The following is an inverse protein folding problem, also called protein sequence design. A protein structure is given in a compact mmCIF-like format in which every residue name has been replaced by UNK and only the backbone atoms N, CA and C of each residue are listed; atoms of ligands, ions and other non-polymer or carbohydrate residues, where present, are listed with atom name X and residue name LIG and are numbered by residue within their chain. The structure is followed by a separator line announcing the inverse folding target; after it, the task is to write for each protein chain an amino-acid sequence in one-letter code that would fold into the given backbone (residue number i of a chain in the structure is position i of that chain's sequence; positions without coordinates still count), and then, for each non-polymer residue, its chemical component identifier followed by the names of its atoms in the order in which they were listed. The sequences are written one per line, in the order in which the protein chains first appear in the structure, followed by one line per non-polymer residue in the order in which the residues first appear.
data_IF_457623292004
#
_entry.id   IF_457623292004
#
_cell.length_a   1.000
_cell.length_b   1.000
_cell.length_c   1.000
_cell.angle_alpha   90.00
_cell.angle_beta   90.00
_cell.angle_gamma   90.00
#
_symmetry.space_group_name_H-M   'P 1'
#
loop_
_entity.id
_entity.type
_entity.pdbx_description
1 polymer ?
#
# COMPACT_ATOMS: atom_id res chain seq x y z
N UNK A 1 27.02 -6.18 24.35
CA UNK A 1 26.25 -6.57 24.00
C UNK A 1 27.52 -7.64 22.57
N UNK A 2 26.55 -9.21 23.22
CA UNK A 2 27.72 -10.35 22.50
C UNK A 2 27.08 -10.20 21.17
N UNK A 3 28.13 -10.30 20.07
CA UNK A 3 27.80 -10.47 18.76
C UNK A 3 27.51 -12.15 18.49
N UNK A 4 26.52 -12.04 17.93
CA UNK A 4 25.55 -13.31 17.42
C UNK A 4 26.63 -13.79 16.07
N UNK A 5 27.82 -14.89 16.05
CA UNK A 5 28.21 -15.79 15.63
C UNK A 5 27.58 -16.71 14.86
N UNK A 6 27.13 -16.42 13.74
CA UNK A 6 26.53 -17.07 12.73
C UNK A 6 24.57 -16.76 12.67
N UNK A 7 24.45 -15.67 12.52
CA UNK A 7 22.78 -15.12 12.19
C UNK A 7 22.10 -15.67 11.09
N UNK A 8 20.76 -15.32 11.43
CA UNK A 8 20.15 -15.34 9.99
C UNK A 8 20.24 -13.81 9.60
N UNK A 9 20.39 -14.53 7.96
CA UNK A 9 20.91 -13.06 7.04
C UNK A 9 19.84 -12.09 6.98
N UNK A 10 18.47 -12.83 6.33
CA UNK A 10 17.28 -12.15 6.00
C UNK A 10 16.22 -12.68 7.17
N UNK A 11 15.31 -11.52 7.66
CA UNK A 11 14.09 -12.20 9.33
C UNK A 11 12.83 -11.19 8.39
N UNK A 12 11.81 -11.98 8.57
CA UNK A 12 10.46 -11.52 8.69
C UNK A 12 10.31 -10.15 9.46
N UNK A 13 9.95 -9.31 9.36
CA UNK A 13 9.39 -8.10 10.20
C UNK A 13 8.34 -8.59 11.28
N UNK A 14 8.69 -8.09 12.74
CA UNK A 14 8.18 -8.57 13.72
C UNK A 14 7.57 -7.15 14.66
N UNK A 15 6.84 -7.61 15.31
CA UNK A 15 6.15 -6.60 16.32
C UNK A 15 7.05 -6.17 17.59
N UNK A 16 6.30 -5.04 18.53
CA UNK A 16 6.85 -4.88 19.93
C UNK A 16 7.36 -5.95 20.68
N UNK A 17 6.42 -7.38 20.37
CA UNK A 17 6.42 -8.27 21.43
C UNK A 17 7.33 -9.48 20.37
N UNK A 18 7.91 -9.09 19.02
CA UNK A 18 8.51 -10.45 18.82
C UNK A 18 7.73 -11.08 17.56
N UNK A 19 6.45 -10.91 17.41
CA UNK A 19 5.60 -11.95 16.90
C UNK A 19 5.84 -11.32 15.15
N UNK A 20 5.52 -12.26 14.09
CA UNK A 20 5.55 -11.57 13.03
C UNK A 20 4.24 -10.53 12.25
N UNK A 21 5.25 -9.60 11.86
CA UNK A 21 3.21 -8.78 11.74
C UNK A 21 3.69 -8.34 9.46
N UNK A 22 2.84 -7.82 9.10
CA UNK A 22 3.00 -7.54 8.13
C UNK A 22 2.88 -5.73 8.00
N UNK A 23 4.14 -5.38 7.61
CA UNK A 23 4.24 -3.91 7.39
C UNK A 23 3.24 -3.18 6.69
N UNK A 24 2.40 -2.24 6.76
CA UNK A 24 1.35 -1.64 5.87
C UNK A 24 1.66 -1.05 4.83
N UNK A 25 3.63 -0.66 4.68
CA UNK A 25 3.93 -0.47 4.04
C UNK A 25 4.44 -1.75 2.74
N UNK A 26 4.44 -2.69 3.19
CA UNK A 26 4.20 -3.85 2.29
C UNK A 26 3.06 -4.15 1.38
N UNK A 27 1.90 -4.54 2.21
CA UNK A 27 0.66 -4.56 1.61
C UNK A 27 0.45 -3.04 0.51
N UNK A 28 0.32 -1.86 1.27
CA UNK A 28 0.20 -0.66 0.40
C UNK A 28 1.00 -0.31 -0.75
N UNK A 29 2.40 -1.27 -1.12
CA UNK A 29 3.02 -1.08 -2.25
C UNK A 29 2.47 -2.11 -3.00
N UNK A 30 2.29 -3.29 -2.84
CA UNK A 30 2.05 -4.57 -3.18
C UNK A 30 0.63 -3.93 -4.16
N UNK A 31 -0.20 -3.87 -3.49
CA UNK A 31 -1.83 -2.93 -3.73
C UNK A 31 -1.21 -2.25 -4.86
N UNK A 32 -0.93 -0.97 -4.39
CA UNK A 32 -0.40 0.11 -5.63
C UNK A 32 -0.37 0.01 -6.81
N UNK A 33 1.22 -1.81 -6.77
CA UNK A 33 1.57 -1.76 -7.83
C UNK A 33 0.06 -2.66 -8.86
N UNK A 34 -0.44 -3.40 -8.24
CA UNK A 34 -1.66 -4.15 -9.24
C UNK A 34 -2.65 -2.97 -9.67
N UNK A 35 -2.67 -2.04 -8.53
CA UNK A 35 -3.93 -0.91 -8.91
C UNK A 35 -3.04 0.03 -10.01
N UNK A 36 -1.70 0.15 -10.14
CA UNK A 36 -1.04 1.44 -11.28
C UNK A 36 -0.85 0.69 -12.67
N UNK A 37 -0.98 -0.78 -12.71
CA UNK A 37 -1.15 -2.09 -13.71
C UNK A 37 -2.59 -1.74 -14.56
N UNK A 38 -3.66 -1.57 -13.69
CA UNK A 38 -5.11 -1.57 -13.84
C UNK A 38 -5.38 -0.96 -15.22
N UNK A 39 -5.81 -1.09 -16.18
CA UNK A 39 -6.47 -0.30 -17.32
C UNK A 39 -7.77 -0.93 -17.38
N UNK A 40 -8.78 -1.21 -16.70
CA UNK A 40 -10.34 -1.64 -16.30
C UNK A 40 -10.96 -0.15 -16.52
N UNK A 41 -11.81 -0.08 -16.89
CA UNK A 41 -13.32 0.99 -16.84
C UNK A 41 -12.93 1.33 -15.27
N UNK A 42 -13.26 0.50 -14.31
CA UNK A 42 -13.37 0.79 -13.23
C UNK A 42 -11.61 2.01 -12.70
N UNK A 43 -10.65 1.31 -13.19
CA UNK A 43 -9.77 2.27 -12.57
C UNK A 43 -10.00 3.65 -13.30
N UNK A 44 -10.22 3.83 -14.63
CA UNK A 44 -10.66 4.73 -15.53
C UNK A 44 -11.47 5.70 -15.13
N UNK A 45 -12.58 4.96 -14.02
CA UNK A 45 -13.53 5.83 -13.53
C UNK A 45 -13.18 6.25 -11.93
N UNK A 46 -12.36 5.60 -11.55
CA UNK A 46 -11.52 6.55 -10.85
C UNK A 46 -10.77 7.75 -10.68
N UNK A 47 -10.24 7.35 -11.92
CA UNK A 47 -8.59 8.40 -12.28
C UNK A 47 -9.45 9.79 -13.00
N UNK A 48 -11.20 9.84 -13.32
CA UNK A 48 -11.94 10.69 -13.53
C UNK A 48 -12.48 11.20 -12.54
N UNK A 49 -12.90 10.43 -11.58
CA UNK A 49 -13.32 10.94 -9.79
C UNK A 49 -12.08 11.87 -9.55
N UNK A 50 -11.20 11.61 -9.38
CA UNK A 50 -9.75 12.48 -8.76
C UNK A 50 -9.16 13.57 -9.71
N UNK A 51 -9.47 13.35 -10.86
CA UNK A 51 -9.30 15.03 -12.02
C UNK A 51 -10.23 15.61 -11.84
N UNK A 52 -11.55 15.28 -11.78
CA UNK A 52 -12.85 16.24 -11.19
C UNK A 52 -12.69 17.05 -9.85
N UNK A 53 -12.09 16.26 -9.06
CA UNK A 53 -12.16 16.47 -7.82
C UNK A 53 -11.08 17.52 -7.54
N UNK A 54 -10.00 17.39 -8.52
CA UNK A 54 -8.66 18.48 -8.54
C UNK A 54 -9.05 19.58 -8.87
N UNK A 55 -9.68 19.48 -10.11
CA UNK A 55 -10.30 20.72 -11.11
C UNK A 55 -11.13 21.87 -10.20
N UNK A 56 -12.39 21.08 -9.60
CA UNK A 56 -13.17 21.82 -8.44
C UNK A 56 -11.91 22.96 -7.39
N UNK A 57 -11.09 21.64 -6.92
CA UNK A 57 -10.42 22.38 -5.59
C UNK A 57 -9.51 23.80 -6.13
N UNK A 58 -9.01 23.42 -7.69
CA UNK A 58 -8.19 24.62 -8.15
C UNK A 58 -8.78 25.94 -8.31
N UNK A 59 -10.28 25.23 -8.91
CA UNK A 59 -11.57 26.78 -9.32
C UNK A 59 -11.51 27.11 -8.21
N UNK A 60 -12.22 26.54 -6.89
CA UNK A 60 -12.55 26.86 -5.37
C UNK A 60 -11.61 27.73 -4.94
N UNK A 61 -10.08 27.36 -5.16
CA UNK A 61 -9.29 28.22 -4.22
C UNK A 61 -8.37 29.36 -5.50
N UNK A 62 -8.67 29.59 -6.76
CA UNK A 62 -8.05 30.10 -7.79
C UNK A 62 -7.90 31.74 -6.99
N UNK A 63 -8.66 32.09 -6.44
CA UNK A 63 -8.64 33.22 -6.38
C UNK A 63 -7.37 33.69 -5.00
N UNK A 64 -8.24 32.91 -4.34
CA UNK A 64 -6.67 32.61 -3.21
C UNK A 64 -5.59 32.83 -3.66
N UNK A 65 -5.14 31.86 -4.67
CA UNK A 65 -4.34 31.51 -4.52
C UNK A 65 -3.49 32.31 -5.19
N UNK A 66 -4.08 33.51 -6.04
CA UNK A 66 -3.35 34.69 -7.20
C UNK A 66 -3.19 35.53 -6.26
N UNK A 67 -3.98 36.29 -5.29
CA UNK A 67 -3.63 36.75 -4.11
C UNK A 67 -2.50 36.83 -3.18
N UNK A 68 -2.13 35.27 -2.76
CA UNK A 68 -1.58 35.23 -1.95
C UNK A 68 -0.12 34.70 -2.51
N UNK A 69 0.01 34.85 -3.94
CA UNK A 69 1.49 34.69 -4.81
C UNK A 69 1.53 36.56 -5.76
N UNK A 70 0.67 37.14 -5.10
CA UNK A 70 0.30 38.32 -6.32
C UNK A 70 1.74 38.71 -6.33
N UNK A 71 2.77 39.22 -5.87
CA UNK A 71 4.18 39.36 -5.57
C UNK A 71 5.22 38.34 -6.29
N UNK A 72 4.49 37.03 -6.59
CA UNK A 72 5.75 35.63 -6.75
C UNK A 72 4.66 35.36 -7.83
N UNK A 73 5.58 36.33 -9.91
CA UNK A 73 4.71 34.89 -10.36
C UNK A 73 5.10 33.40 -10.84
N UNK A 74 6.42 33.82 -10.37
CA UNK A 74 7.47 32.22 -10.37
C UNK A 74 6.46 31.14 -9.40
N UNK A 75 6.21 31.41 -8.19
CA UNK A 75 4.98 30.74 -7.63
C UNK A 75 3.67 30.22 -8.05
N UNK A 76 3.10 31.74 -8.80
CA UNK A 76 1.64 31.24 -9.24
C UNK A 76 1.92 30.09 -10.64
N UNK A 77 2.86 30.53 -11.29
CA UNK A 77 3.03 29.72 -12.55
C UNK A 77 3.74 27.73 -11.92
N UNK A 78 4.32 28.31 -11.03
CA UNK A 78 4.14 26.70 -10.61
C UNK A 78 3.20 25.36 -9.92
N UNK A 79 2.37 26.31 -8.76
CA UNK A 79 1.22 26.18 -8.83
C UNK A 79 -0.23 25.68 -10.04
N UNK A 80 -0.24 26.42 -11.06
CA UNK A 80 -0.40 26.54 -12.14
C UNK A 80 0.11 24.83 -12.95
N UNK A 81 1.07 24.85 -13.47
CA UNK A 81 1.34 23.55 -13.23
C UNK A 81 1.10 22.39 -12.63
N UNK A 82 1.76 22.15 -11.57
CA UNK A 82 0.98 21.55 -10.03
C UNK A 82 -0.28 21.07 -10.55
N UNK A 83 -1.07 22.00 -10.66
CA UNK A 83 -2.51 21.46 -11.02
C UNK A 83 -2.81 20.75 -12.51
N UNK A 84 -2.49 21.52 -13.34
CA UNK A 84 -2.49 20.74 -14.63
C UNK A 84 -1.62 19.21 -14.82
N UNK A 85 -1.02 19.47 -14.03
CA UNK A 85 -0.18 18.31 -14.28
C UNK A 85 -1.11 17.13 -13.58
N UNK A 86 -1.36 17.18 -12.30
CA UNK A 86 -2.28 16.87 -11.57
C UNK A 86 -3.81 15.81 -12.03
N UNK A 87 -4.19 16.87 -12.60
CA UNK A 87 -5.38 16.88 -13.75
C UNK A 87 -5.45 15.68 -14.71
N UNK A 88 -4.12 15.80 -15.67
CA UNK A 88 -4.01 15.12 -16.95
C UNK A 88 -3.42 13.75 -16.70
N UNK A 89 -2.66 13.67 -15.19
CA UNK A 89 -2.01 12.03 -15.21
C UNK A 89 -2.96 11.86 -13.61
N UNK A 90 -4.33 12.42 -13.65
CA UNK A 90 -5.02 11.14 -12.58
C UNK A 90 -4.89 10.12 -12.91
N UNK A 91 -5.31 9.58 -11.89
CA UNK A 91 -5.57 7.65 -12.15
C UNK A 91 -5.86 7.00 -10.48
N UNK A 92 -6.15 5.70 -11.08
CA UNK A 92 -6.91 5.27 -9.78
C UNK A 92 -5.53 5.02 -8.73
N UNK A 93 -4.12 5.09 -8.94
CA UNK A 93 -3.36 5.06 -7.84
C UNK A 93 -3.46 6.73 -6.99
N UNK A 94 -4.07 7.87 -7.78
CA UNK A 94 -4.77 8.53 -6.42
C UNK A 94 -4.99 8.16 -4.69
N UNK A 95 -5.86 6.84 -4.89
CA UNK A 95 -6.27 6.69 -3.94
C UNK A 95 -5.26 6.10 -3.10
N UNK A 96 -3.68 6.08 -3.19
CA UNK A 96 -2.68 6.03 -2.54
C UNK A 96 -1.91 7.36 -1.94
N UNK A 97 -2.52 8.54 -2.85
CA UNK A 97 -2.18 9.61 -2.10
C UNK A 97 -1.50 10.66 -3.92
N UNK A 98 -1.89 12.13 -3.69
CA UNK A 98 -1.32 12.39 -5.15
C UNK A 98 -0.19 13.09 -4.56
N UNK A 99 1.10 13.39 -5.45
CA UNK A 99 2.06 14.21 -5.08
C UNK A 99 1.71 15.30 -4.66
N UNK A 100 2.31 16.30 -3.93
CA UNK A 100 2.18 17.69 -3.61
C UNK A 100 0.84 18.10 -3.32
N UNK A 101 -0.26 16.78 -2.89
CA UNK A 101 -1.61 17.65 -2.76
C UNK A 101 -1.57 16.29 -1.56
N UNK A 102 -1.23 17.22 -0.29
CA UNK A 102 -1.60 16.60 1.13
C UNK A 102 -3.06 15.68 1.42
N UNK A 103 -3.97 16.98 1.45
CA UNK A 103 -5.40 17.03 1.86
C UNK A 103 -6.34 15.94 1.28
N UNK A 104 -5.98 15.76 -0.06
CA UNK A 104 -6.69 14.68 -0.62
C UNK A 104 -7.39 13.51 -0.21
N UNK A 105 -8.34 12.94 -0.94
CA UNK A 105 -9.46 11.62 -0.25
C UNK A 105 -8.17 10.54 -0.69
N UNK A 106 -7.79 9.58 0.66
CA UNK A 106 -6.87 9.11 0.38
C UNK A 106 -6.77 7.78 1.05
N UNK A 107 -5.86 6.33 0.95
CA UNK A 107 -6.44 5.39 1.47
C UNK A 107 -4.98 5.51 2.80
N UNK A 108 -5.56 5.10 4.32
CA UNK A 108 -4.54 4.52 5.06
C UNK A 108 -5.02 2.88 5.38
N UNK A 109 -3.12 2.85 5.81
CA UNK A 109 -2.96 1.51 6.03
C UNK A 109 -2.54 1.23 7.19
N UNK A 110 -2.95 0.36 8.14
CA UNK A 110 -1.89 -0.18 9.63
C UNK A 110 -1.25 -1.21 9.46
N UNK A 111 -0.65 -1.59 10.05
CA UNK A 111 -0.03 -2.32 10.19
C UNK A 111 -0.52 -3.84 10.23
N UNK A 112 -0.71 -5.29 9.60
CA UNK A 112 -1.24 -6.18 9.87
C UNK A 112 -0.81 -6.99 11.31
N UNK A 113 -1.18 -7.06 12.12
CA UNK A 113 -0.65 -7.75 13.37
C UNK A 113 -0.87 -9.06 13.61
N UNK A 114 -0.36 -10.15 14.00
CA UNK A 114 -0.87 -11.97 14.34
C UNK A 114 -2.28 -11.70 15.15
N UNK A 115 -3.15 -12.54 14.74
CA UNK A 115 -4.05 -12.82 15.75
C UNK A 115 -3.46 -13.52 16.56
N UNK A 116 -4.20 -13.05 17.60
CA UNK A 116 -4.00 -13.61 19.06
C UNK A 116 -4.37 -15.17 19.48
N UNK A 117 -5.05 -16.16 18.48
CA UNK A 117 -4.97 -17.56 18.56
C UNK A 117 -3.63 -18.33 17.65
N UNK A 118 -3.08 -17.24 17.34
CA UNK A 118 -2.32 -17.50 16.16
C UNK A 118 -0.27 -17.26 17.50
N UNK A 119 -0.80 -15.98 18.23
CA UNK A 119 0.53 -15.95 19.14
C UNK A 119 1.43 -16.74 19.74
N UNK A 120 1.92 -17.60 19.33
CA UNK A 120 2.99 -18.84 20.00
C UNK A 120 3.69 -18.60 18.97
N UNK A 121 5.36 -18.32 19.83
CA UNK A 121 6.53 -17.64 19.11
C UNK A 121 7.48 -19.07 18.95
N UNK A 122 7.03 -20.21 19.23
CA UNK A 122 7.75 -21.31 18.88
C UNK A 122 6.99 -22.11 17.81
N UNK A 123 5.71 -21.66 17.17
CA UNK A 123 5.28 -21.51 16.31
C UNK A 123 5.18 -21.00 14.90
N UNK A 124 5.39 -19.80 15.38
CA UNK A 124 5.47 -18.37 14.27
C UNK A 124 6.40 -18.70 13.26
N UNK A 125 7.82 -18.72 13.48
CA UNK A 125 9.29 -19.37 12.64
C UNK A 125 9.25 -20.54 11.87
N UNK A 126 9.96 -20.59 11.02
CA UNK A 126 10.87 -21.35 10.25
C UNK A 126 11.88 -21.05 10.00
N UNK A 127 13.00 -21.56 9.93
CA UNK A 127 14.20 -21.16 9.37
C UNK A 127 14.52 -21.92 8.18
N UNK A 128 15.25 -21.45 7.34
CA UNK A 128 14.90 -21.66 6.26
C UNK A 128 16.87 -21.25 5.51
N UNK A 129 17.36 -22.13 4.68
CA UNK A 129 18.31 -22.06 3.77
C UNK A 129 19.07 -21.86 2.59
N UNK A 130 18.92 -20.99 1.90
CA UNK A 130 19.45 -20.98 0.60
C UNK A 130 20.54 -20.75 0.64
N UNK A 131 21.20 -21.86 -0.62
CA UNK A 131 22.40 -21.69 -1.09
C UNK A 131 22.67 -20.88 -2.31
N UNK A 132 23.23 -19.99 -2.68
CA UNK A 132 23.42 -19.52 -4.50
C UNK A 132 25.16 -20.43 -4.57
N UNK A 133 25.20 -20.68 -5.71
CA UNK A 133 26.73 -20.81 -5.96
C UNK A 133 26.83 -19.77 -7.20
N UNK A 134 27.78 -19.12 -7.31
CA UNK A 134 28.61 -17.80 -8.03
C UNK A 134 29.62 -18.76 -8.37
N UNK A 135 29.86 -17.99 -9.91
CA UNK A 135 30.84 -18.80 -10.60
C UNK A 135 31.46 -17.61 -11.29
N UNK A 136 32.61 -17.42 -10.77
CA UNK A 136 33.36 -15.91 -11.36
C UNK A 136 34.67 -16.37 -12.04
N UNK A 137 34.43 -17.45 -13.11
CA UNK A 137 35.24 -18.00 -13.93
C UNK A 137 36.56 -18.42 -12.60
N UNK A 138 37.56 -18.10 -11.56
CA UNK A 138 38.06 -19.04 -11.25
C UNK A 138 37.73 -19.96 -9.99
N UNK A 139 36.74 -20.25 -9.13
CA UNK A 139 36.35 -20.74 -8.74
C UNK A 139 34.81 -21.03 -8.16
N UNK A 140 33.92 -22.32 -8.11
CA UNK A 140 32.77 -21.69 -7.52
C UNK A 140 32.66 -21.27 -5.85
N UNK A 141 32.28 -20.15 -5.40
CA UNK A 141 31.73 -19.93 -3.90
C UNK A 141 30.72 -20.11 -4.08
N UNK A 142 30.37 -20.52 -2.85
CA UNK A 142 28.95 -21.07 -2.17
C UNK A 142 28.94 -19.74 -1.07
N UNK A 143 27.57 -19.62 -1.32
CA UNK A 143 26.93 -18.26 -0.60
C UNK A 143 25.42 -18.43 -0.21
N UNK A 144 25.46 -19.33 1.32
CA UNK A 144 24.70 -20.08 1.79
C UNK A 144 23.83 -18.52 2.65
N UNK A 145 22.95 -18.78 2.30
CA UNK A 145 22.14 -17.68 3.21
C UNK A 145 20.81 -18.00 4.43
N UNK A 146 20.94 -17.92 5.58
CA UNK A 146 20.01 -18.20 6.01
C UNK A 146 18.30 -16.84 6.42
N UNK A 147 17.23 -17.82 6.54
CA UNK A 147 15.96 -17.01 6.44
C UNK A 147 15.15 -16.86 7.46
N UNK A 148 14.78 -16.38 8.13
CA UNK A 148 13.71 -16.56 9.17
C UNK A 148 12.26 -16.10 8.71
N UNK A 149 11.23 -17.05 8.70
CA UNK A 149 10.37 -16.94 7.83
C UNK A 149 9.35 -16.95 8.64
N UNK A 150 8.23 -16.25 8.38
CA UNK A 150 6.65 -16.28 9.14
C UNK A 150 6.40 -18.09 8.06
N UNK A 151 5.64 -19.05 9.13
CA UNK A 151 5.27 -20.18 8.55
C UNK A 151 3.70 -20.07 8.03
N UNK A 152 3.50 -21.03 7.15
CA UNK A 152 2.10 -20.85 6.36
C UNK A 152 1.23 -21.50 7.51
N UNK A 153 0.11 -20.75 7.37
CA UNK A 153 -1.43 -21.02 7.94
C UNK A 153 -0.96 -19.36 9.11
N UNK A 154 -0.34 -18.67 9.06
CA UNK A 154 -0.82 -17.41 10.18
C UNK A 154 -1.64 -16.66 9.32
N UNK A 155 -2.65 -16.31 10.22
CA UNK A 155 -3.25 -14.96 10.23
C UNK A 155 -3.22 -13.86 10.41
N UNK A 156 -3.20 -12.71 9.99
CA UNK A 156 -3.03 -11.49 10.57
C UNK A 156 -4.38 -10.37 10.05
N UNK A 157 -4.45 -9.46 10.79
CA UNK A 157 -5.92 -8.73 11.11
C UNK A 157 -5.44 -7.26 11.11
N UNK A 158 -5.75 -6.36 10.40
CA UNK A 158 -5.53 -4.72 9.89
C UNK A 158 -6.47 -4.20 9.45
N UNK A 159 -6.52 -3.03 9.56
CA UNK A 159 -7.95 -2.11 8.99
C UNK A 159 -6.80 -1.14 8.06
N UNK A 160 -7.95 -1.14 6.71
CA UNK A 160 -8.00 0.43 5.58
C UNK A 160 -8.47 1.10 5.74
N UNK A 161 -8.46 2.11 6.17
CA UNK A 161 -9.26 3.52 6.29
C UNK A 161 -9.50 4.24 4.98
N UNK A 162 -10.82 5.04 4.77
CA UNK A 162 -10.88 6.02 3.14
C UNK A 162 -10.58 7.39 4.27
N UNK A 163 -9.74 8.29 4.33
CA UNK A 163 -9.38 9.16 4.85
C UNK A 163 -9.97 10.47 3.82
N UNK A 164 -10.54 10.89 4.29
CA UNK A 164 -11.09 12.40 3.60
C UNK A 164 -12.16 12.07 2.36
N UNK A 165 -12.61 11.08 2.73
CA UNK A 165 -14.22 10.68 1.34
C UNK A 165 -15.11 11.21 1.98
N UNK A 166 -15.20 12.39 2.18
CA UNK A 166 -16.59 13.29 2.46
C UNK A 166 -17.42 14.29 1.73
N UNK A 167 -18.76 14.67 1.75
CA UNK A 167 -19.13 14.91 0.76
C UNK A 167 -18.57 16.50 0.39
N UNK A 168 -17.81 17.03 0.60
CA UNK A 168 -16.72 17.96 -0.12
C UNK A 168 -15.59 17.84 -1.36
N UNK A 169 -15.56 16.50 -1.21
CA UNK A 169 -14.65 15.42 -2.38
C UNK A 169 -15.45 14.65 -3.02
N UNK A 170 -15.90 13.95 -2.42
CA UNK A 170 -16.67 12.67 -2.99
C UNK A 170 -17.91 12.77 -2.32
N UNK A 171 -19.06 11.87 -2.90
CA UNK A 171 -20.31 11.74 -2.37
C UNK A 171 -20.03 10.31 -1.89
N UNK A 172 -21.47 9.80 -1.27
CA UNK A 172 -21.33 8.47 -0.66
C UNK A 172 -21.31 7.42 -1.89
N UNK A 173 -22.13 7.64 -2.49
CA UNK A 173 -21.58 6.58 -4.04
C UNK A 173 -20.33 6.70 -4.56
N UNK A 174 -19.56 7.77 -4.79
CA UNK A 174 -18.13 8.09 -5.13
C UNK A 174 -17.26 6.74 -4.24
N UNK A 175 -17.67 7.29 -3.02
CA UNK A 175 -17.24 6.58 -1.96
C UNK A 175 -17.13 4.91 -1.79
N UNK A 176 -18.19 4.60 -1.88
CA UNK A 176 -18.55 3.65 -1.85
C UNK A 176 -18.06 2.90 -3.09
N UNK A 177 -17.91 3.48 -4.68
CA UNK A 177 -17.14 2.81 -6.23
C UNK A 177 -15.64 2.82 -5.58
N UNK A 178 -15.40 3.77 -4.93
CA UNK A 178 -14.07 3.38 -4.42
C UNK A 178 -12.92 2.39 -3.03
N UNK A 179 -14.36 2.22 -2.50
CA UNK A 179 -14.22 1.22 -1.69
C UNK A 179 -14.42 -0.25 -2.42
N UNK A 180 -15.14 -0.46 -2.97
CA UNK A 180 -15.43 -1.65 -3.53
C UNK A 180 -14.20 -2.13 -4.82
N UNK A 181 -13.75 -0.95 -5.52
CA UNK A 181 -12.48 -1.52 -6.33
C UNK A 181 -11.51 -1.49 -5.62
N UNK A 182 -10.95 -1.10 -4.29
CA UNK A 182 -9.81 -1.48 -3.55
C UNK A 182 -9.97 -3.23 -2.90
N UNK A 183 -11.70 -3.42 -2.68
CA UNK A 183 -12.00 -4.91 -2.07
C UNK A 183 -11.86 -5.89 -3.06
N UNK A 184 -12.07 -5.22 -4.69
CA UNK A 184 -11.55 -6.11 -5.37
C UNK A 184 -10.12 -6.11 -6.06
N UNK A 185 -9.43 -5.22 -5.79
CA UNK A 185 -8.09 -5.34 -6.41
C UNK A 185 -7.02 -6.29 -5.06
N UNK A 186 -8.16 -6.10 -3.88
CA UNK A 186 -7.43 -6.97 -3.04
C UNK A 186 -7.82 -8.49 -3.14
N UNK A 187 -9.00 -9.02 -3.63
CA UNK A 187 -8.90 -10.25 -3.89
C UNK A 187 -8.07 -10.71 -5.12
N UNK A 188 -7.59 -10.10 -5.86
CA UNK A 188 -7.06 -10.74 -6.64
C UNK A 188 -5.58 -11.20 -5.91
N UNK A 189 -4.99 -11.14 -4.85
CA UNK A 189 -3.97 -11.96 -4.16
C UNK A 189 -4.56 -12.91 -4.05
N UNK A 190 -5.64 -13.71 -3.76
CA UNK A 190 -6.47 -15.23 -3.39
C UNK A 190 -6.02 -15.85 -5.17
N UNK A 191 -6.25 -15.52 -5.94
CA UNK A 191 -5.57 -15.79 -6.97
C UNK A 191 -4.42 -16.82 -7.84
N UNK A 192 -3.34 -15.90 -6.52
CA UNK A 192 -1.69 -16.64 -6.63
C UNK A 192 -1.20 -15.88 -7.32
N UNK A 193 -1.30 -15.20 -7.69
CA UNK A 193 -0.11 -14.58 -8.87
C UNK A 193 0.78 -13.47 -7.72
N UNK A 194 -0.53 -12.23 -7.26
CA UNK A 194 0.15 -11.39 -6.83
C UNK A 194 0.51 -11.48 -5.14
N UNK A 195 1.56 -11.72 -4.55
CA UNK A 195 2.18 -11.64 -3.80
C UNK A 195 3.05 -10.79 -2.79
N UNK A 196 2.88 -10.89 -1.48
CA UNK A 196 4.13 -10.08 -0.54
C UNK A 196 5.76 -10.81 -0.36
N UNK A 197 6.08 -9.12 0.36
CA UNK A 197 7.49 -9.74 0.66
C UNK A 197 8.48 -10.25 -0.37
N UNK A 198 10.15 -10.75 -0.18
CA UNK A 198 10.92 -10.97 -1.29
C UNK A 198 10.71 -12.91 -1.75
N UNK A 199 11.25 -13.01 -3.08
CA UNK A 199 11.55 -14.43 -3.46
C UNK A 199 10.04 -14.32 -3.79
N UNK A 200 9.28 -13.97 -4.17
CA UNK A 200 7.75 -13.76 -4.69
C UNK A 200 7.85 -15.44 -5.91
N UNK A 201 8.58 -15.08 -6.96
CA UNK A 201 9.05 -15.95 -7.73
C UNK A 201 9.56 -17.62 -7.60
N UNK A 202 9.70 -17.92 -6.67
CA UNK A 202 10.62 -18.90 -5.36
C UNK A 202 9.08 -19.57 -4.66
N UNK A 203 8.54 -19.61 -4.61
CA UNK A 203 7.01 -19.95 -3.93
C UNK A 203 6.88 -19.07 -2.28
N UNK A 204 7.38 -17.81 -2.06
CA UNK A 204 6.79 -17.28 -0.89
C UNK A 204 6.35 -16.54 -0.93
N UNK A 205 5.82 -15.69 0.07
CA UNK A 205 4.55 -14.63 -0.25
C UNK A 205 3.04 -14.62 -0.33
N UNK A 206 2.72 -15.97 -0.82
CA UNK A 206 1.42 -16.74 -1.03
C UNK A 206 0.48 -16.26 -0.33
N UNK A 207 -0.04 -15.04 -0.32
CA UNK A 207 -1.39 -15.30 0.30
C UNK A 207 -2.68 -14.91 0.28
N UNK A 208 -3.83 -15.16 1.74
CA UNK A 208 -4.94 -15.24 1.19
C UNK A 208 -5.49 -13.92 1.82
N UNK A 209 -6.81 -13.43 1.19
CA UNK A 209 -7.44 -12.07 1.53
C UNK A 209 -8.36 -12.16 2.02
N UNK A 210 -8.97 -12.15 3.16
CA UNK A 210 -10.51 -11.95 3.57
C UNK A 210 -10.72 -10.39 3.70
N UNK A 211 -11.95 -9.63 3.08
CA UNK A 211 -12.02 -8.49 4.11
C UNK A 211 -13.52 -8.35 5.00
N UNK A 212 -13.46 -7.69 6.12
CA UNK A 212 -14.39 -7.53 6.83
C UNK A 212 -15.28 -5.94 6.76
N UNK A 213 -16.51 -6.21 6.39
CA UNK A 213 -16.78 -4.85 6.30
C UNK A 213 -17.16 -4.57 7.71
N UNK A 214 -17.10 -3.76 8.49
CA UNK A 214 -17.26 -3.04 9.86
C UNK A 214 -18.44 -2.02 9.11
N UNK A 215 -19.73 -1.97 9.23
CA UNK A 215 -20.41 -0.63 8.91
C UNK A 215 -20.64 0.01 10.42
N UNK A 216 -19.42 0.64 10.98
CA UNK A 216 -19.07 1.88 11.89
C UNK A 216 -20.14 2.79 11.55
N UNK A 217 -20.81 3.32 12.33
CA UNK A 217 -22.10 4.15 12.43
C UNK A 217 -21.16 5.81 12.49
N UNK A 218 -21.86 6.44 12.05
CA UNK A 218 -21.68 7.81 11.81
C UNK A 218 -20.19 8.54 12.03
N UNK A 219 -19.44 7.91 10.42
CA UNK A 219 -18.24 9.28 10.41
C UNK A 219 -17.22 8.65 10.07
N UNK A 220 -16.89 7.31 9.84
CA UNK A 220 -15.93 6.49 9.08
C UNK A 220 -16.26 4.90 8.96
N UNK A 221 -16.19 5.01 7.47
CA UNK A 221 -15.93 3.32 6.65
C UNK A 221 -14.78 3.11 7.09
N UNK A 222 -14.88 2.17 7.59
CA UNK A 222 -13.35 0.99 7.91
C UNK A 222 -13.52 -0.26 6.67
N UNK A 223 -12.88 -0.54 6.42
CA UNK A 223 -12.38 -1.94 5.76
C UNK A 223 -11.20 -3.10 5.88
#
# INVERSE_FOLDING_TARGET
MPFEIGGIDQWTAVDEEGFPCIPASSLKGALHAIVREDQSEEAFRIARLYSDMIKKEKEENWEQIKECCKENKEALTRIEKRYSHAISHASAADLFGIREFNNTPKLLFNDLRLKKEYRDLKKCFSIDAKTSIIYDGMEPKSNPRTYKTARVGLEFEGEIELYRFIPKYFNEYDAQICKEYIIYNLTKFNEGVYRLGNSKSRGYGKIYVSVIENDGGEGSEKL
#
